data_IF_916053802380
#
_entry.id   IF_916053802380
#
_cell.length_a   1.000
_cell.length_b   1.000
_cell.length_c   1.000
_cell.angle_alpha   90.00
_cell.angle_beta   90.00
_cell.angle_gamma   90.00
#
_symmetry.space_group_name_H-M   'P 1'
#
loop_
_entity.id
_entity.type
_entity.pdbx_description
1 polymer ?
#
# COMPACT_ATOMS: atom_id res chain seq x y z
N UNK A 1 47.82 -7.19 -19.97
CA UNK A 1 48.78 -6.87 -19.38
C UNK A 1 47.95 -6.04 -18.19
N UNK A 2 48.14 -6.82 -17.33
CA UNK A 2 48.32 -6.21 -15.54
C UNK A 2 47.14 -5.56 -14.45
N UNK A 3 47.59 -5.45 -13.52
CA UNK A 3 47.89 -6.34 -11.80
C UNK A 3 47.08 -6.51 -11.35
N UNK A 4 47.08 -7.61 -10.41
CA UNK A 4 46.56 -7.82 -9.32
C UNK A 4 47.48 -7.21 -8.05
N UNK A 5 46.67 -6.59 -7.46
CA UNK A 5 46.97 -5.90 -6.43
C UNK A 5 46.06 -6.28 -4.76
N UNK A 6 47.04 -7.49 -4.81
CA UNK A 6 46.49 -8.26 -2.92
C UNK A 6 47.03 -7.25 -1.89
N UNK A 7 46.28 -6.78 -0.67
CA UNK A 7 46.49 -6.41 0.78
C UNK A 7 45.45 -7.37 1.45
N UNK A 8 45.70 -8.10 2.18
CA UNK A 8 46.24 -8.56 3.55
C UNK A 8 45.17 -7.96 4.47
N UNK A 9 44.85 -9.63 5.31
CA UNK A 9 44.61 -9.51 6.87
C UNK A 9 44.95 -8.41 7.54
N UNK A 10 43.37 -8.45 8.74
CA UNK A 10 43.28 -7.40 10.14
C UNK A 10 42.56 -8.14 10.60
N UNK A 11 43.02 -9.30 11.40
CA UNK A 11 42.33 -9.48 12.52
C UNK A 11 42.49 -8.87 13.77
N UNK A 12 41.38 -8.06 14.24
CA UNK A 12 41.59 -7.77 15.45
C UNK A 12 40.28 -8.08 16.88
N UNK A 13 40.57 -9.61 17.16
CA UNK A 13 39.53 -9.96 18.46
C UNK A 13 39.76 -9.05 19.80
N UNK A 14 38.20 -8.49 20.25
CA UNK A 14 38.89 -8.21 21.43
C UNK A 14 37.27 -8.32 22.10
N UNK A 15 37.96 -9.78 23.57
CA UNK A 15 36.55 -10.21 24.21
C UNK A 15 36.90 -9.09 25.45
N UNK A 16 35.74 -8.90 26.22
CA UNK A 16 35.40 -8.76 27.21
C UNK A 16 34.23 -9.22 27.87
N UNK A 17 34.56 -9.37 28.79
CA UNK A 17 33.24 -10.52 29.98
C UNK A 17 33.01 -9.56 30.79
N UNK A 18 31.92 -9.34 31.44
CA UNK A 18 31.34 -8.46 32.45
C UNK A 18 30.04 -9.61 33.08
N UNK A 19 30.03 -9.66 34.28
CA UNK A 19 28.65 -10.22 35.02
C UNK A 19 28.30 -9.40 35.89
N UNK A 20 26.79 -9.43 36.24
CA UNK A 20 26.00 -8.90 36.93
C UNK A 20 24.31 -9.27 36.70
N UNK A 21 23.72 -10.28 37.30
CA UNK A 21 23.15 -10.53 38.50
C UNK A 21 21.94 -9.75 38.93
N UNK A 22 21.23 -10.13 38.98
CA UNK A 22 19.92 -9.87 39.84
C UNK A 22 18.54 -10.39 39.78
N UNK A 23 17.99 -11.48 40.58
CA UNK A 23 16.71 -11.99 40.73
C UNK A 23 16.12 -10.79 41.10
N UNK A 24 15.20 -10.73 40.49
CA UNK A 24 13.76 -10.48 41.57
C UNK A 24 12.29 -11.01 40.95
N UNK A 25 12.18 -12.28 42.00
CA UNK A 25 10.86 -13.06 41.38
C UNK A 25 9.99 -12.21 42.25
N UNK A 26 8.82 -11.82 41.59
CA UNK A 26 7.10 -11.34 42.04
C UNK A 26 6.16 -11.68 41.05
N UNK A 27 5.86 -12.87 41.28
CA UNK A 27 4.26 -13.26 41.03
C UNK A 27 3.62 -13.05 41.84
N UNK A 28 1.90 -12.10 41.10
CA UNK A 28 0.89 -12.94 42.03
C UNK A 28 -0.19 -13.18 40.27
N UNK A 29 -0.29 -13.97 40.70
CA UNK A 29 -2.09 -14.21 40.58
C UNK A 29 -2.68 -14.05 39.60
N UNK A 30 -3.42 -14.48 38.75
CA UNK A 30 -4.93 -14.78 38.45
C UNK A 30 -5.35 -13.66 38.02
N UNK A 31 -5.91 -13.07 37.02
CA UNK A 31 -7.27 -13.10 36.33
C UNK A 31 -7.59 -13.45 34.73
N UNK A 32 -8.43 -14.55 35.05
CA UNK A 32 -8.95 -15.34 33.93
C UNK A 32 -9.66 -14.17 33.23
N UNK A 33 -9.88 -13.08 32.03
CA UNK A 33 -10.02 -12.76 31.15
C UNK A 33 -10.46 -13.55 30.22
N UNK A 34 -11.98 -14.16 30.47
CA UNK A 34 -12.69 -14.66 29.19
C UNK A 34 -12.67 -13.49 27.63
N UNK A 35 -12.29 -14.02 26.57
CA UNK A 35 -12.55 -13.22 25.44
C UNK A 35 -13.93 -13.19 25.33
N UNK A 36 -14.62 -12.13 25.68
CA UNK A 36 -15.91 -11.88 25.48
C UNK A 36 -15.73 -11.65 24.09
N UNK A 37 -16.66 -12.00 23.10
CA UNK A 37 -16.72 -11.67 21.89
C UNK A 37 -17.44 -10.54 21.20
N UNK A 38 -16.55 -9.57 21.50
CA UNK A 38 -17.29 -8.11 21.12
C UNK A 38 -17.04 -7.83 19.53
N UNK A 39 -18.62 -8.08 19.51
CA UNK A 39 -19.44 -7.68 18.02
C UNK A 39 -19.23 -6.37 18.15
N UNK A 40 -17.59 -6.27 17.07
CA UNK A 40 -17.71 -4.69 16.83
C UNK A 40 -17.97 -4.55 15.56
N UNK A 41 -19.73 -3.61 16.12
CA UNK A 41 -20.07 -3.30 15.22
C UNK A 41 -19.54 -1.59 14.36
N UNK A 42 -18.76 -1.76 13.07
CA UNK A 42 -17.70 -0.96 12.87
C UNK A 42 -18.36 0.41 12.45
N UNK A 43 -18.42 0.93 13.36
CA UNK A 43 -18.46 2.49 13.42
C UNK A 43 -17.55 2.49 12.10
N UNK A 44 -18.55 2.97 11.15
CA UNK A 44 -17.18 3.68 9.84
C UNK A 44 -16.74 5.03 10.23
N UNK A 45 -15.85 5.27 11.00
CA UNK A 45 -14.59 5.87 10.78
C UNK A 45 -14.14 5.91 9.32
N UNK A 46 -14.09 6.93 8.33
CA UNK A 46 -13.87 6.36 7.35
C UNK A 46 -12.12 6.34 7.60
N UNK A 47 -11.43 5.58 8.20
CA UNK A 47 -10.09 5.33 8.29
C UNK A 47 -9.55 4.91 7.27
N UNK A 48 -8.19 5.91 6.39
CA UNK A 48 -7.76 5.11 5.37
C UNK A 48 -7.48 3.72 5.61
N UNK A 49 -7.66 2.90 4.55
CA UNK A 49 -6.76 1.43 4.54
C UNK A 49 -5.35 1.19 4.15
N UNK A 50 -4.83 0.40 5.31
CA UNK A 50 -3.54 0.49 5.11
C UNK A 50 -2.86 0.03 3.61
N UNK A 51 -3.79 -0.87 2.85
CA UNK A 51 -3.51 -1.54 1.70
C UNK A 51 -3.48 -0.20 0.85
N UNK A 52 -4.26 0.72 1.12
CA UNK A 52 -4.24 2.08 -0.03
C UNK A 52 -2.95 3.23 0.43
N UNK A 53 -2.20 2.57 1.45
CA UNK A 53 -0.96 3.82 1.33
C UNK A 53 -0.02 3.74 0.47
N UNK A 54 -0.12 2.65 -0.40
CA UNK A 54 0.71 2.48 -1.74
C UNK A 54 0.72 3.85 -2.45
N UNK A 55 -0.97 3.95 -2.83
CA UNK A 55 -1.64 4.36 -3.25
C UNK A 55 -0.94 6.03 -3.82
N UNK A 56 -0.92 6.33 -2.39
CA UNK A 56 -0.68 8.01 -2.23
C UNK A 56 0.62 8.52 -2.34
N UNK A 57 1.72 8.28 -2.73
CA UNK A 57 3.26 8.14 -2.89
C UNK A 57 2.65 8.94 -4.41
N UNK A 58 1.33 8.58 -5.30
CA UNK A 58 1.39 9.06 -6.36
C UNK A 58 0.30 10.04 -7.07
N UNK A 59 -1.24 9.46 -6.03
CA UNK A 59 -2.68 10.04 -6.19
C UNK A 59 -2.77 10.85 -4.64
N UNK A 60 -3.22 12.22 -4.97
CA UNK A 60 -4.37 13.01 -4.07
C UNK A 60 -5.66 12.34 -3.77
N UNK A 61 -6.14 12.97 -2.43
CA UNK A 61 -7.63 11.96 -2.85
C UNK A 61 -8.43 13.32 -2.40
N UNK A 62 -7.68 14.46 -2.92
CA UNK A 62 -8.80 15.78 -2.93
C UNK A 62 -8.87 16.52 -4.08
N UNK A 63 -10.14 16.71 -4.62
CA UNK A 63 -10.82 17.01 -5.34
C UNK A 63 -9.73 18.28 -6.35
N UNK A 64 -9.01 17.82 -7.73
CA UNK A 64 -8.31 18.73 -8.78
C UNK A 64 -7.03 18.55 -8.46
N UNK A 65 -6.54 18.04 -7.79
CA UNK A 65 -4.90 18.03 -6.84
C UNK A 65 -4.41 16.78 -7.56
N UNK A 66 -3.72 17.12 -8.94
CA UNK A 66 -3.46 16.37 -9.65
C UNK A 66 -1.44 16.20 -9.18
N UNK A 67 -0.71 14.63 -8.72
CA UNK A 67 0.43 14.54 -8.88
C UNK A 67 0.97 13.89 -9.75
N UNK A 68 1.66 12.58 -9.48
CA UNK A 68 2.58 11.84 -10.50
C UNK A 68 1.14 11.04 -11.34
N UNK A 69 0.34 10.93 -10.50
CA UNK A 69 -0.83 10.19 -10.80
C UNK A 69 -2.43 11.24 -10.76
N UNK A 70 -3.37 11.10 -11.74
CA UNK A 70 -4.60 11.92 -11.29
C UNK A 70 -4.89 11.78 -9.51
N UNK A 71 -5.93 12.98 -9.38
CA UNK A 71 -6.41 12.72 -8.12
C UNK A 71 -7.49 11.89 -8.34
N UNK A 72 -7.84 10.76 -7.10
CA UNK A 72 -8.91 9.81 -7.14
C UNK A 72 -10.38 10.16 -6.61
N UNK A 73 -10.15 11.71 -5.98
CA UNK A 73 -11.81 12.05 -5.54
C UNK A 73 -12.73 11.74 -7.23
N UNK A 74 -13.51 11.46 -6.63
CA UNK A 74 -14.73 11.03 -7.11
C UNK A 74 -14.44 9.99 -8.02
N UNK A 75 -13.48 9.19 -8.01
CA UNK A 75 -13.07 7.82 -9.37
C UNK A 75 -13.79 6.85 -9.22
N UNK A 76 -14.72 6.46 -8.64
CA UNK A 76 -15.96 5.48 -8.43
C UNK A 76 -16.47 5.62 -9.49
N UNK A 77 -17.20 5.35 -10.18
CA UNK A 77 -17.96 5.51 -11.34
C UNK A 77 -17.75 6.59 -12.76
N UNK A 78 -16.32 6.95 -12.76
CA UNK A 78 -15.88 7.58 -13.44
C UNK A 78 -15.54 7.01 -14.73
N UNK A 79 -15.36 7.85 -15.90
CA UNK A 79 -14.99 7.37 -17.05
C UNK A 79 -13.19 7.26 -17.00
N UNK A 80 -12.70 6.24 -17.40
CA UNK A 80 -10.79 6.01 -17.10
C UNK A 80 -10.64 7.60 -18.38
N UNK A 81 -9.44 7.86 -17.49
CA UNK A 81 -8.66 8.71 -18.33
C UNK A 81 -9.61 10.58 -18.37
N UNK A 82 -10.29 10.61 -17.53
CA UNK A 82 -11.36 11.98 -17.57
C UNK A 82 -11.32 12.71 -16.73
N UNK A 83 -10.07 12.91 -15.43
CA UNK A 83 -9.98 13.71 -14.46
C UNK A 83 -9.17 14.90 -15.28
N UNK A 84 -9.73 16.23 -14.54
CA UNK A 84 -9.28 17.41 -15.51
C UNK A 84 -7.79 17.61 -14.82
N UNK A 85 -7.52 18.49 -15.68
CA UNK A 85 -6.01 18.77 -15.78
C UNK A 85 -4.88 17.89 -15.59
N UNK A 86 -5.08 16.74 -16.10
CA UNK A 86 -4.33 15.36 -16.08
C UNK A 86 -3.82 14.88 -17.50
N UNK A 87 -2.74 14.78 -17.91
CA UNK A 87 -2.59 13.87 -18.77
C UNK A 87 -2.13 12.73 -18.73
N UNK A 88 -2.81 11.92 -19.32
CA UNK A 88 -2.95 10.33 -19.02
C UNK A 88 -2.38 9.75 -20.74
N UNK A 89 -1.97 8.35 -20.65
CA UNK A 89 -1.14 8.12 -21.81
C UNK A 89 -2.82 7.76 -22.83
N UNK A 90 -1.82 7.42 -24.34
CA UNK A 90 -2.82 7.22 -25.43
C UNK A 90 -3.76 5.79 -24.68
N UNK A 91 -2.86 4.92 -24.76
CA UNK A 91 -3.57 3.98 -24.27
C UNK A 91 -4.50 4.07 -22.90
N UNK A 92 -4.46 4.68 -21.92
CA UNK A 92 -5.42 4.89 -21.33
C UNK A 92 -6.63 5.62 -21.59
N UNK A 93 -6.37 6.73 -22.22
CA UNK A 93 -7.44 7.44 -23.32
C UNK A 93 -8.52 6.77 -24.06
N UNK A 94 -7.76 5.54 -24.80
CA UNK A 94 -8.43 4.42 -25.62
C UNK A 94 -9.62 3.71 -25.31
N UNK A 95 -8.55 3.07 -24.07
CA UNK A 95 -9.58 1.69 -23.06
C UNK A 95 -10.95 1.91 -23.10
N UNK A 96 -11.45 3.17 -23.21
CA UNK A 96 -13.07 3.25 -23.04
C UNK A 96 -13.55 2.89 -21.53
N UNK A 97 -12.67 2.53 -20.77
CA UNK A 97 -13.18 1.97 -19.62
C UNK A 97 -13.74 2.83 -18.69
N UNK A 98 -14.70 2.19 -17.66
CA UNK A 98 -15.29 3.03 -16.58
C UNK A 98 -14.81 2.29 -15.25
N UNK A 99 -14.49 3.30 -14.09
CA UNK A 99 -13.75 2.79 -12.97
C UNK A 99 -15.15 1.66 -12.00
N UNK A 100 -16.15 1.19 -12.35
CA UNK A 100 -16.82 0.29 -11.46
C UNK A 100 -16.24 -1.09 -10.76
N UNK A 101 -16.70 -1.50 -9.89
CA UNK A 101 -15.68 -2.74 -9.18
C UNK A 101 -15.23 -3.69 -9.86
N UNK A 102 -15.92 -3.82 -10.52
CA UNK A 102 -15.34 -5.24 -11.28
C UNK A 102 -13.63 -4.52 -11.95
N UNK A 103 -13.81 -3.27 -13.02
CA UNK A 103 -13.14 -2.88 -13.59
C UNK A 103 -11.71 -2.40 -12.66
N UNK A 104 -12.00 -1.92 -11.15
CA UNK A 104 -11.25 -1.57 -10.47
C UNK A 104 -10.74 -2.87 -9.91
N UNK A 105 -11.19 -3.59 -9.84
CA UNK A 105 -10.87 -5.20 -9.40
C UNK A 105 -9.48 -5.78 -9.74
N UNK A 106 -10.05 -5.59 -11.58
CA UNK A 106 -9.15 -6.23 -12.75
C UNK A 106 -7.87 -5.15 -12.65
N UNK A 107 -8.25 -4.05 -12.82
CA UNK A 107 -7.21 -2.89 -12.59
C UNK A 107 -6.25 -3.02 -11.65
N UNK A 108 -6.58 -3.10 -10.26
CA UNK A 108 -5.38 -3.25 -9.26
C UNK A 108 -5.11 -4.40 -9.11
N UNK A 109 -5.39 -5.72 -9.92
CA UNK A 109 -4.49 -6.71 -10.02
C UNK A 109 -3.51 -7.01 -11.19
N UNK A 110 -3.49 -5.94 -12.26
CA UNK A 110 -2.57 -6.25 -12.65
C UNK A 110 -2.73 -4.72 -13.90
N UNK A 111 -2.83 -3.43 -13.63
CA UNK A 111 -2.71 -2.19 -14.49
C UNK A 111 -1.86 -2.34 -15.58
N UNK A 112 -0.87 -3.00 -15.85
CA UNK A 112 0.18 -2.85 -17.11
C UNK A 112 -0.85 -4.08 -18.10
N UNK A 113 -0.64 -5.43 -17.44
CA UNK A 113 -1.81 -6.36 -18.45
C UNK A 113 -3.07 -5.69 -18.59
N UNK A 114 -4.26 -4.71 -18.16
CA UNK A 114 -5.03 -4.83 -18.29
C UNK A 114 -5.41 -3.46 -19.20
N UNK A 115 -4.12 -2.82 -19.46
CA UNK A 115 -3.66 -1.60 -20.48
C UNK A 115 -2.62 -1.43 -20.64
N UNK A 116 -1.89 -2.13 -21.78
CA UNK A 116 -0.60 -2.22 -21.70
C UNK A 116 -0.68 -0.62 -22.51
N UNK A 117 0.62 -0.24 -22.63
CA UNK A 117 1.36 1.43 -22.57
C UNK A 117 0.34 2.61 -21.38
N UNK A 118 0.10 1.76 -20.38
CA UNK A 118 -0.22 2.80 -19.67
C UNK A 118 0.97 3.20 -18.54
N UNK A 119 0.92 4.70 -18.20
CA UNK A 119 1.78 5.06 -17.42
C UNK A 119 2.11 4.84 -16.12
N UNK A 120 0.96 4.09 -15.19
CA UNK A 120 0.76 3.34 -13.91
C UNK A 120 2.15 2.31 -13.82
N UNK A 121 2.96 2.91 -12.87
CA UNK A 121 3.70 1.49 -13.01
C UNK A 121 3.75 0.66 -11.55
N UNK A 122 2.53 0.96 -10.77
CA UNK A 122 1.92 0.24 -9.75
C UNK A 122 2.11 -1.51 -10.31
N UNK A 123 2.72 -2.53 -9.61
CA UNK A 123 2.47 -4.07 -10.14
C UNK A 123 1.62 -4.54 -9.69
N UNK A 124 0.63 -4.31 -9.10
CA UNK A 124 -0.90 -4.25 -9.04
C UNK A 124 -0.96 -5.68 -7.37
N UNK A 125 -1.75 -5.85 -7.19
CA UNK A 125 -2.23 -6.41 -5.94
C UNK A 125 -2.91 -7.48 -6.16
N UNK A 126 -2.06 -8.95 -5.54
CA UNK A 126 -2.97 -10.68 -5.63
C UNK A 126 -4.11 -10.40 -4.71
N UNK A 127 -3.55 -10.12 -3.59
CA UNK A 127 -4.63 -10.06 -2.72
C UNK A 127 -5.84 -9.67 -2.68
N UNK A 128 -6.76 -10.26 -2.97
CA UNK A 128 -8.37 -9.82 -3.43
C UNK A 128 -9.16 -8.90 -1.93
N UNK A 129 -8.58 -9.62 -0.85
CA UNK A 129 -9.31 -9.20 0.22
C UNK A 129 -8.73 -7.47 0.28
N UNK A 130 -7.01 -7.27 0.44
CA UNK A 130 -7.01 -5.85 0.27
C UNK A 130 -7.31 -4.85 -1.32
N UNK A 131 -7.48 -5.34 -2.22
CA UNK A 131 -8.48 -4.82 -3.12
C UNK A 131 -9.21 -4.55 -3.09
N UNK A 132 -10.48 -5.11 -2.58
CA UNK A 132 -11.98 -4.79 -1.81
C UNK A 132 -11.85 -3.86 -1.17
N UNK A 133 -10.97 -3.64 0.17
CA UNK A 133 -10.23 -2.34 1.12
C UNK A 133 -10.26 -1.43 -0.13
N UNK A 134 -9.36 -1.26 -1.21
CA UNK A 134 -8.87 -0.11 -0.96
C UNK A 134 -10.07 0.35 -2.38
N UNK A 135 -10.94 -0.86 -2.88
CA UNK A 135 -12.37 0.00 -3.71
C UNK A 135 -13.31 -0.07 -2.87
N UNK A 136 -13.75 0.15 -1.30
CA UNK A 136 -14.64 0.05 -0.65
C UNK A 136 -13.85 1.80 -0.53
N UNK A 137 -12.84 1.92 -0.05
CA UNK A 137 -12.45 2.94 0.07
C UNK A 137 -12.53 3.93 -0.90
N UNK A 138 -11.88 3.92 -2.43
CA UNK A 138 -12.67 4.41 -3.57
C UNK A 138 -13.56 5.18 -3.52
N UNK A 139 -14.88 3.87 -3.07
CA UNK A 139 -16.47 4.53 -3.13
C UNK A 139 -16.42 5.84 -2.28
N UNK A 140 -15.56 6.15 -1.19
CA UNK A 140 -16.19 7.55 -0.39
C UNK A 140 -15.51 8.50 -0.92
N UNK A 141 -15.17 8.70 -1.61
CA UNK A 141 -13.85 9.63 -2.09
C UNK A 141 -14.78 10.52 -3.24
N UNK A 142 -14.85 11.84 -2.45
CA UNK A 142 -16.44 12.86 -3.66
C UNK A 142 -15.59 13.93 -4.08
#
# INVERSE_FOLDING_TARGET
MVRYGAIAAGMMALALAGCGGAKDQNAPSGETVSPAAGTSAATTTESKPVAFVPCMSCHAVTPGQNGIGPSLAGVFGRKAASAPGFEYSAALKASGKTWDEATLDAWLTNPMGMVPGTRMTYMGQSDPAKRKEVIEYLKTLK
#
